data_IF_934794386257
#
_entry.id   IF_934794386257
#
_cell.length_a   1.000
_cell.length_b   1.000
_cell.length_c   1.000
_cell.angle_alpha   90.00
_cell.angle_beta   90.00
_cell.angle_gamma   90.00
#
_symmetry.space_group_name_H-M   'P 1'
#
loop_
_entity.id
_entity.type
_entity.pdbx_description
1 polymer ?
#
# COMPACT_ATOMS: atom_id res chain seq x y z
N UNK A 1 -34.76 -8.07 -46.69
CA UNK A 1 -33.40 -8.59 -46.80
C UNK A 1 -32.20 -8.05 -46.26
N UNK A 2 -32.08 -8.95 -45.49
CA UNK A 2 -30.69 -8.54 -43.99
C UNK A 2 -29.44 -8.40 -44.85
N UNK A 3 -28.40 -8.17 -43.86
CA UNK A 3 -27.97 -6.93 -43.46
C UNK A 3 -26.44 -6.49 -43.60
N UNK A 4 -25.51 -5.76 -42.77
CA UNK A 4 -24.15 -5.72 -42.46
C UNK A 4 -24.02 -4.35 -42.05
N UNK A 5 -23.68 -5.05 -40.38
CA UNK A 5 -24.37 -4.19 -39.55
C UNK A 5 -21.75 -4.36 -38.90
N UNK A 6 -21.36 -3.21 -37.99
CA UNK A 6 -20.29 -3.64 -37.39
C UNK A 6 -20.20 -2.63 -36.32
N UNK A 7 -20.54 -2.56 -35.16
CA UNK A 7 -20.52 -2.20 -34.03
C UNK A 7 -19.14 -2.75 -33.34
N UNK A 8 -17.83 -1.72 -33.12
CA UNK A 8 -16.59 -1.81 -32.55
C UNK A 8 -17.14 -2.05 -30.81
N UNK A 9 -16.63 -3.55 -30.95
CA UNK A 9 -16.35 -3.49 -29.53
C UNK A 9 -15.31 -3.09 -28.55
N UNK A 10 -15.97 -2.66 -27.27
CA UNK A 10 -14.42 -2.20 -26.24
C UNK A 10 -14.26 -3.10 -25.54
N UNK A 11 -12.71 -3.49 -25.21
CA UNK A 11 -12.07 -4.34 -25.08
C UNK A 11 -12.57 -4.55 -23.41
N UNK A 12 -12.87 -5.46 -22.54
CA UNK A 12 -13.59 -5.50 -21.52
C UNK A 12 -11.93 -5.99 -20.61
N UNK A 13 -11.94 -5.05 -19.74
CA UNK A 13 -10.61 -5.37 -18.97
C UNK A 13 -10.95 -6.75 -17.53
N UNK A 14 -10.05 -7.82 -17.83
CA UNK A 14 -9.78 -9.16 -17.00
C UNK A 14 -9.81 -8.82 -15.64
N UNK A 15 -9.92 -7.68 -14.88
CA UNK A 15 -9.57 -7.78 -13.23
C UNK A 15 -10.95 -7.67 -12.43
N UNK A 16 -11.90 -7.44 -13.25
CA UNK A 16 -13.14 -6.85 -12.50
C UNK A 16 -13.63 -8.27 -11.48
N UNK A 17 -12.75 -8.33 -10.57
CA UNK A 17 -13.95 -9.60 -9.86
C UNK A 17 -14.94 -8.78 -8.79
N UNK A 18 -16.38 -9.77 -9.57
CA UNK A 18 -17.61 -9.24 -8.63
C UNK A 18 -17.92 -10.76 -7.92
N UNK A 19 -17.56 -10.33 -6.27
CA UNK A 19 -17.80 -11.23 -5.39
C UNK A 19 -19.40 -10.32 -4.64
N UNK A 20 -20.41 -11.57 -5.03
CA UNK A 20 -21.53 -11.30 -4.62
C UNK A 20 -21.94 -11.77 -3.03
N UNK A 21 -22.06 -11.40 -2.46
CA UNK A 21 -22.30 -11.97 -0.67
C UNK A 21 -23.28 -13.24 -0.69
N UNK A 22 -22.87 -13.67 -0.01
CA UNK A 22 -24.06 -14.69 0.81
C UNK A 22 -23.91 -14.96 2.35
N UNK A 23 -25.22 -14.44 3.14
CA UNK A 23 -25.45 -14.18 4.37
C UNK A 23 -25.70 -16.15 4.63
N UNK A 24 -25.53 -16.68 5.93
CA UNK A 24 -25.93 -17.66 6.71
C UNK A 24 -25.51 -17.03 8.43
N UNK A 25 -26.76 -17.06 8.98
CA UNK A 25 -26.52 -16.76 10.76
C UNK A 25 -26.79 -18.30 11.20
N UNK A 26 -26.78 -18.04 12.61
CA UNK A 26 -25.78 -18.41 14.05
C UNK A 26 -25.85 -19.89 14.12
N UNK A 27 -25.05 -20.60 15.37
CA UNK A 27 -25.40 -21.53 16.33
C UNK A 27 -24.45 -21.05 17.35
N UNK A 28 -24.71 -21.07 18.81
CA UNK A 28 -24.21 -21.03 19.87
C UNK A 28 -23.45 -22.47 20.48
N UNK A 29 -22.40 -23.30 21.13
CA UNK A 29 -22.42 -22.22 22.47
C UNK A 29 -21.34 -22.73 23.11
N UNK A 30 -20.21 -22.03 23.96
CA UNK A 30 -19.95 -22.15 25.45
C UNK A 30 -17.94 -23.21 25.60
N UNK A 31 -17.58 -22.73 26.78
CA UNK A 31 -17.17 -21.46 27.55
C UNK A 31 -15.40 -21.66 27.46
N UNK A 32 -14.77 -20.62 27.91
CA UNK A 32 -13.21 -20.37 27.80
C UNK A 32 -12.44 -21.06 29.38
N UNK A 33 -10.81 -20.79 29.62
CA UNK A 33 -11.40 -19.62 30.02
C UNK A 33 -9.23 -18.84 29.75
N UNK A 34 -9.42 -17.43 30.06
CA UNK A 34 -8.35 -17.14 30.50
C UNK A 34 -7.08 -16.11 29.93
N UNK A 35 -7.39 -15.34 30.37
CA UNK A 35 -6.38 -13.71 30.03
C UNK A 35 -5.05 -13.54 31.01
N UNK A 36 -3.76 -13.04 30.64
CA UNK A 36 -3.32 -12.23 31.08
C UNK A 36 -3.00 -10.21 30.44
N UNK A 37 -3.75 -9.33 30.83
CA UNK A 37 -3.31 -8.40 30.98
C UNK A 37 -1.79 -7.87 30.23
N UNK A 38 -1.80 -6.50 29.39
CA UNK A 38 -1.04 -5.19 29.19
C UNK A 38 -1.79 -4.51 28.07
N UNK A 39 -2.30 -3.68 28.72
CA UNK A 39 -2.65 -2.12 28.18
C UNK A 39 -2.18 -1.66 27.61
N UNK A 40 -2.14 -1.21 26.28
CA UNK A 40 -2.43 0.32 25.52
C UNK A 40 -3.19 0.73 24.50
N UNK A 41 -4.13 0.91 25.19
CA UNK A 41 -5.39 1.71 24.37
C UNK A 41 -4.80 3.07 24.06
N UNK A 42 -4.64 2.76 22.44
CA UNK A 42 -4.27 3.97 21.36
C UNK A 42 -5.78 4.89 21.97
N UNK A 43 -5.84 5.64 22.34
CA UNK A 43 -6.87 6.62 22.35
C UNK A 43 -7.00 6.94 20.98
N UNK A 44 -7.92 6.71 19.95
CA UNK A 44 -8.21 7.29 18.79
C UNK A 44 -9.04 8.51 19.12
N UNK A 45 -8.31 9.99 19.69
CA UNK A 45 -8.58 11.27 19.34
C UNK A 45 -9.74 11.33 18.39
N UNK A 46 -11.03 10.87 18.14
CA UNK A 46 -12.31 10.99 17.36
C UNK A 46 -12.16 12.17 18.81
N UNK A 47 -12.03 13.90 18.16
CA UNK A 47 -12.31 14.50 18.40
C UNK A 47 -14.10 14.64 18.58
N UNK A 48 -14.39 14.62 19.58
CA UNK A 48 -15.54 14.61 19.66
C UNK A 48 -16.13 16.12 19.29
N UNK A 49 -16.86 16.48 18.32
CA UNK A 49 -17.16 17.65 18.63
C UNK A 49 -18.02 18.39 19.49
N UNK A 50 -17.44 19.45 20.61
CA UNK A 50 -18.77 19.53 21.14
C UNK A 50 -19.81 20.16 21.11
N UNK A 51 -20.69 19.38 21.05
CA UNK A 51 -22.33 19.43 20.82
C UNK A 51 -22.44 21.69 20.76
N UNK A 52 -23.36 22.27 20.08
CA UNK A 52 -23.16 23.49 20.60
C UNK A 52 -23.72 23.89 22.06
N UNK A 53 -22.84 24.41 23.15
CA UNK A 53 -23.48 25.06 24.46
C UNK A 53 -24.83 25.32 24.28
N UNK A 54 -26.02 24.62 24.74
CA UNK A 54 -27.22 25.01 24.90
C UNK A 54 -27.31 26.83 25.51
N UNK A 55 -26.90 27.71 25.02
CA UNK A 55 -26.99 29.40 25.66
C UNK A 55 -28.64 28.95 26.66
N UNK A 56 -28.37 29.60 27.81
CA UNK A 56 -29.26 30.14 28.53
C UNK A 56 -30.14 30.91 27.91
N UNK A 57 -31.54 30.64 27.65
CA UNK A 57 -32.77 31.19 27.27
C UNK A 57 -32.86 32.45 27.76
N UNK A 58 -33.09 33.43 27.21
CA UNK A 58 -33.02 34.84 27.78
C UNK A 58 -34.49 34.56 28.45
N UNK A 59 -34.96 34.33 29.74
CA UNK A 59 -36.39 34.71 29.90
C UNK A 59 -36.51 35.92 30.72
N UNK A 60 -36.99 36.73 29.93
CA UNK A 60 -37.80 37.71 29.79
C UNK A 60 -38.24 37.51 31.55
N UNK A 61 -38.03 39.26 32.49
CA UNK A 61 -38.83 39.07 33.86
C UNK A 61 -40.04 38.43 33.76
N UNK A 62 -40.64 37.55 34.36
CA UNK A 62 -42.12 36.85 34.07
C UNK A 62 -43.05 38.15 35.04
N UNK A 63 -42.03 39.29 35.88
CA UNK A 63 -42.75 40.25 36.89
C UNK A 63 -42.33 41.29 36.77
N UNK A 64 -42.85 42.57 36.34
CA UNK A 64 -42.51 43.82 37.17
C UNK A 64 -42.57 44.50 37.84
N UNK A 65 -41.80 45.01 39.19
CA UNK A 65 -42.27 45.68 40.05
C UNK A 65 -42.09 46.95 40.29
N UNK A 66 -43.00 47.63 40.90
CA UNK A 66 -43.33 49.38 41.40
C UNK A 66 -43.37 49.43 42.32
N UNK A 67 -42.81 49.99 43.17
CA UNK A 67 -43.29 50.43 44.26
C UNK A 67 -43.51 49.52 45.91
N UNK A 68 -42.70 48.15 45.40
CA UNK A 68 -43.39 46.69 46.11
C UNK A 68 -44.14 45.81 45.19
N UNK A 69 -44.86 46.65 44.59
CA UNK A 69 -46.11 45.58 44.03
C UNK A 69 -45.85 45.28 42.39
N UNK A 70 -45.73 43.79 42.54
CA UNK A 70 -45.67 43.47 41.06
C UNK A 70 -47.01 43.70 39.92
N UNK A 71 -46.32 43.66 38.93
CA UNK A 71 -47.03 44.12 37.31
C UNK A 71 -46.57 43.06 36.15
N UNK A 72 -47.86 42.56 35.67
CA UNK A 72 -47.37 41.75 34.59
C UNK A 72 -46.45 41.97 33.64
N UNK A 73 -47.01 43.01 32.82
CA UNK A 73 -46.14 44.03 32.02
C UNK A 73 -45.70 45.56 32.47
N UNK A 74 -44.53 45.97 31.78
CA UNK A 74 -43.65 46.94 32.14
C UNK A 74 -44.79 48.28 31.94
N UNK A 75 -45.97 48.45 30.80
CA UNK A 75 -47.11 49.26 30.27
C UNK A 75 -47.78 49.23 31.43
N UNK A 76 -48.14 48.04 32.44
CA UNK A 76 -49.07 48.99 33.42
C UNK A 76 -48.26 49.24 34.41
N UNK A 77 -46.86 49.46 34.77
CA UNK A 77 -46.06 49.52 36.28
C UNK A 77 -46.01 50.73 35.29
N UNK A 78 -45.57 50.90 34.26
CA UNK A 78 -45.20 52.30 34.01
C UNK A 78 -46.57 53.82 33.87
N UNK A 79 -47.85 52.76 33.42
CA UNK A 79 -49.16 53.94 33.89
C UNK A 79 -49.62 54.02 35.07
N UNK A 80 -49.08 53.20 36.26
CA UNK A 80 -49.69 53.54 37.54
C UNK A 80 -48.41 54.15 37.93
N UNK A 81 -46.63 54.10 37.28
CA UNK A 81 -46.10 55.26 38.12
C UNK A 81 -46.04 56.64 37.64
N UNK A 82 -46.84 56.95 36.41
CA UNK A 82 -46.95 58.22 35.81
C UNK A 82 -47.92 58.58 36.25
N UNK A 83 -47.65 60.23 36.49
CA UNK A 83 -48.68 61.17 37.29
C UNK A 83 -49.84 61.44 36.17
N UNK A 84 -50.94 61.71 36.99
CA UNK A 84 -52.13 61.86 36.16
C UNK A 84 -52.39 63.13 34.91
N UNK A 85 -51.15 63.90 35.02
CA UNK A 85 -50.79 64.81 34.32
C UNK A 85 -50.51 64.61 33.38
N UNK A 86 -49.24 63.71 33.13
CA UNK A 86 -48.74 63.28 32.07
C UNK A 86 -49.76 63.53 30.52
N UNK A 87 -49.08 64.39 29.55
CA UNK A 87 -50.38 63.89 28.32
C UNK A 87 -49.70 62.25 27.66
N UNK A 88 -51.06 61.44 27.36
CA UNK A 88 -50.73 60.31 26.97
C UNK A 88 -49.96 59.84 25.46
N UNK A 89 -49.70 61.14 24.58
CA UNK A 89 -48.61 61.07 23.52
C UNK A 89 -47.62 61.43 23.96
N UNK A 90 -47.10 61.53 25.56
CA UNK A 90 -45.63 61.61 25.47
C UNK A 90 -45.53 60.37 26.34
N UNK A 91 -46.78 59.30 26.73
CA UNK A 91 -46.27 58.10 27.25
C UNK A 91 -46.31 57.07 25.81
N UNK A 92 -47.04 57.34 25.09
CA UNK A 92 -46.63 56.37 23.69
C UNK A 92 -45.54 56.65 23.46
N UNK A 93 -44.66 58.05 23.20
CA UNK A 93 -43.53 57.95 23.01
C UNK A 93 -42.73 57.00 23.48
N UNK A 94 -42.55 57.75 24.67
CA UNK A 94 -41.48 56.86 26.17
C UNK A 94 -41.47 55.77 25.86
N UNK A 95 -42.63 54.94 25.69
CA UNK A 95 -43.03 53.72 25.36
C UNK A 95 -42.38 53.35 24.16
N UNK A 96 -42.71 53.68 22.96
CA UNK A 96 -41.84 53.27 21.41
C UNK A 96 -40.09 53.43 21.61
N UNK A 97 -39.98 54.87 22.50
CA UNK A 97 -38.34 54.61 22.85
C UNK A 97 -37.67 53.07 23.43
N UNK A 98 -38.55 53.01 24.15
CA UNK A 98 -37.80 51.87 25.45
C UNK A 98 -38.13 50.44 24.11
N UNK A 99 -39.29 50.58 23.84
CA UNK A 99 -39.46 49.05 22.50
C UNK A 99 -38.00 49.35 21.82
N UNK A 100 -37.78 50.47 21.28
CA UNK A 100 -36.79 50.37 20.48
C UNK A 100 -35.53 50.08 20.96
N UNK A 101 -35.07 50.83 22.20
CA UNK A 101 -33.81 50.05 22.91
C UNK A 101 -33.68 49.21 23.26
N UNK A 102 -35.03 48.37 23.89
CA UNK A 102 -34.83 46.98 23.62
C UNK A 102 -34.17 46.54 22.88
N UNK A 103 -35.03 46.30 21.57
CA UNK A 103 -34.79 45.76 20.50
C UNK A 103 -32.87 45.81 19.45
N UNK A 104 -32.75 47.58 20.24
CA UNK A 104 -31.40 47.70 19.40
C UNK A 104 -30.45 46.73 20.67
N UNK A 105 -30.46 47.06 21.85
CA UNK A 105 -29.79 45.73 22.64
C UNK A 105 -29.61 44.78 22.34
N UNK A 106 -31.02 43.66 22.21
CA UNK A 106 -31.08 42.44 22.05
C UNK A 106 -30.38 42.40 20.67
N UNK A 107 -30.44 43.03 19.70
CA UNK A 107 -29.61 42.75 18.57
C UNK A 107 -28.20 43.26 18.22
N UNK A 108 -27.45 43.84 19.55
CA UNK A 108 -26.29 44.33 19.61
C UNK A 108 -25.51 42.91 20.60
N UNK A 109 -26.44 42.29 21.62
CA UNK A 109 -26.08 40.96 22.21
C UNK A 109 -25.77 39.99 21.24
N UNK A 110 -27.39 39.40 20.51
CA UNK A 110 -27.11 38.67 19.40
C UNK A 110 -26.24 38.82 18.34
N UNK A 111 -25.47 39.96 17.85
CA UNK A 111 -24.34 40.58 17.02
C UNK A 111 -23.11 40.11 18.11
N UNK A 112 -22.81 40.08 18.93
CA UNK A 112 -21.45 40.27 20.62
C UNK A 112 -21.19 38.04 20.65
N UNK A 113 -22.89 37.79 20.69
CA UNK A 113 -22.50 36.35 20.68
C UNK A 113 -22.02 36.12 19.33
N UNK A 114 -22.94 35.78 18.38
CA UNK A 114 -22.42 35.56 17.13
C UNK A 114 -20.37 35.61 16.89
N UNK A 115 -20.12 36.98 17.24
CA UNK A 115 -19.27 37.29 17.12
C UNK A 115 -18.02 36.75 17.48
N UNK A 116 -18.20 36.41 19.03
CA UNK A 116 -17.31 35.37 20.07
C UNK A 116 -17.39 34.02 19.45
N UNK A 117 -18.37 33.70 19.00
CA UNK A 117 -18.61 31.89 18.45
C UNK A 117 -17.61 31.72 17.29
N UNK A 118 -18.07 33.00 16.03
CA UNK A 118 -16.93 33.16 14.83
C UNK A 118 -15.64 32.93 14.96
N UNK A 119 -15.09 34.19 16.25
CA UNK A 119 -13.75 34.26 16.85
C UNK A 119 -13.53 32.98 17.41
N UNK A 120 -14.04 32.26 17.70
CA UNK A 120 -13.42 30.63 18.82
C UNK A 120 -13.69 29.55 17.47
N UNK A 121 -14.11 29.40 16.18
CA UNK A 121 -14.66 28.58 15.63
C UNK A 121 -13.71 28.96 14.80
N UNK A 122 -12.47 30.01 14.44
CA UNK A 122 -12.10 30.49 13.62
C UNK A 122 -10.68 30.15 14.15
N UNK A 123 -10.27 30.45 15.39
CA UNK A 123 -9.12 29.72 16.23
C UNK A 123 -8.59 27.96 15.55
N UNK A 124 -10.15 27.39 15.96
CA UNK A 124 -10.05 26.09 16.04
C UNK A 124 -9.65 25.58 14.53
N UNK A 125 -10.59 26.39 13.47
CA UNK A 125 -10.05 26.17 12.12
C UNK A 125 -8.92 26.84 11.85
N UNK A 126 -7.78 27.27 12.22
CA UNK A 126 -6.40 28.12 12.21
C UNK A 126 -5.71 26.83 12.60
N UNK A 127 -6.12 26.34 13.69
CA UNK A 127 -4.78 25.00 14.70
C UNK A 127 -5.47 23.84 13.94
N UNK A 128 -6.56 23.38 13.02
CA UNK A 128 -6.17 22.58 11.89
C UNK A 128 -5.92 22.45 10.83
N UNK A 129 -5.74 23.45 9.99
CA UNK A 129 -5.18 24.04 9.26
C UNK A 129 -3.55 23.68 9.50
N UNK A 130 -2.87 24.22 10.76
CA UNK A 130 -1.65 23.90 11.01
C UNK A 130 -1.63 23.02 10.99
N UNK A 131 -2.52 21.56 12.03
CA UNK A 131 -1.56 20.17 11.77
C UNK A 131 -1.31 19.84 10.35
N UNK A 132 -2.78 19.86 9.44
CA UNK A 132 -2.95 19.54 8.11
C UNK A 132 -1.70 20.26 7.39
N UNK A 133 -1.05 21.25 7.19
CA UNK A 133 -0.14 21.79 6.51
C UNK A 133 1.20 20.82 7.27
N UNK A 134 1.12 20.83 7.92
CA UNK A 134 2.81 19.86 8.63
C UNK A 134 2.70 18.47 8.24
N UNK A 135 1.23 17.54 8.25
CA UNK A 135 1.19 16.47 7.66
C UNK A 135 1.34 16.64 6.15
N UNK A 136 0.94 17.93 5.42
CA UNK A 136 1.46 18.05 4.37
C UNK A 136 2.68 17.91 3.58
N UNK A 137 3.73 18.83 4.34
CA UNK A 137 4.90 18.71 4.34
C UNK A 137 5.57 17.37 4.76
N UNK A 138 4.71 16.96 5.14
CA UNK A 138 6.00 14.87 5.89
C UNK A 138 5.39 14.51 4.68
N UNK A 139 4.04 14.31 4.29
CA UNK A 139 3.91 13.62 3.03
C UNK A 139 4.80 13.69 1.56
N UNK A 140 4.97 15.23 1.28
CA UNK A 140 5.56 15.66 0.31
C UNK A 140 7.18 14.88 0.48
N UNK A 141 7.54 15.37 1.87
CA UNK A 141 9.27 14.42 1.95
C UNK A 141 8.79 13.18 1.85
N UNK A 142 8.27 12.30 1.75
CA UNK A 142 8.29 11.08 1.85
C UNK A 142 7.72 10.50 0.59
N UNK A 143 7.25 11.43 -0.13
CA UNK A 143 7.06 11.01 -1.73
C UNK A 143 8.09 11.27 -2.69
N UNK A 144 8.81 12.39 -2.04
CA UNK A 144 10.06 12.33 -2.75
C UNK A 144 11.30 11.19 -2.34
N UNK A 145 11.84 10.51 -1.39
CA UNK A 145 12.37 9.23 -0.87
C UNK A 145 11.62 8.05 -1.91
N UNK A 146 10.23 7.69 -1.47
CA UNK A 146 9.95 7.04 -2.37
C UNK A 146 10.30 7.26 -4.15
N UNK A 147 9.99 8.25 -4.47
CA UNK A 147 10.59 8.67 -5.93
C UNK A 147 12.04 7.95 -6.13
N UNK A 148 12.57 8.54 -5.07
CA UNK A 148 14.07 8.21 -5.46
C UNK A 148 14.40 6.76 -5.31
N UNK A 149 14.28 5.69 -4.07
CA UNK A 149 14.24 4.29 -3.89
C UNK A 149 13.20 4.07 -5.04
N UNK A 150 12.08 3.99 -6.10
CA UNK A 150 11.76 3.56 -7.30
C UNK A 150 12.78 3.70 -8.63
N UNK A 151 13.47 5.28 -8.32
CA UNK A 151 14.26 5.27 -9.68
C UNK A 151 15.53 4.02 -9.24
N UNK A 152 16.20 4.07 -7.96
CA UNK A 152 17.03 2.91 -7.79
C UNK A 152 16.96 1.65 -8.33
N UNK A 153 15.42 0.89 -7.60
CA UNK A 153 15.09 0.06 -7.91
C UNK A 153 14.98 -0.38 -9.30
N UNK A 154 14.69 0.24 -10.24
CA UNK A 154 14.26 0.54 -11.59
C UNK A 154 15.86 0.63 -12.41
N UNK A 155 16.99 0.93 -11.78
CA UNK A 155 18.33 0.92 -12.58
C UNK A 155 18.59 -0.30 -11.96
N UNK A 156 18.85 -0.88 -10.79
CA UNK A 156 19.25 -2.27 -10.49
C UNK A 156 18.40 -3.03 -10.71
N UNK A 157 17.09 -3.36 -11.44
CA UNK A 157 16.75 -4.19 -12.34
C UNK A 157 17.45 -4.21 -13.78
N UNK A 158 17.51 -3.12 -14.52
CA UNK A 158 18.16 -3.04 -15.15
C UNK A 158 19.50 -3.89 -15.52
N UNK A 159 19.95 -3.31 -15.06
CA UNK A 159 21.64 -3.70 -14.37
C UNK A 159 21.78 -4.99 -14.06
N UNK A 160 20.99 -5.54 -13.61
CA UNK A 160 20.59 -7.21 -13.65
C UNK A 160 19.86 -7.90 -14.75
N UNK A 161 18.84 -7.47 -15.46
CA UNK A 161 18.39 -7.48 -16.86
C UNK A 161 20.00 -7.38 -17.42
N UNK A 162 20.74 -6.80 -17.84
CA UNK A 162 21.94 -6.71 -18.76
C UNK A 162 23.02 -7.81 -17.93
N UNK A 163 23.09 -8.19 -17.08
CA UNK A 163 23.99 -9.11 -16.58
C UNK A 163 23.41 -10.54 -16.91
N UNK A 164 22.22 -10.79 -16.99
CA UNK A 164 21.75 -12.14 -17.12
C UNK A 164 21.52 -12.00 -18.57
N UNK A 165 21.51 -11.20 -19.27
CA UNK A 165 21.90 -10.84 -20.90
C UNK A 165 23.15 -11.48 -21.57
N UNK A 166 23.97 -10.47 -20.91
CA UNK A 166 25.33 -11.25 -21.09
C UNK A 166 25.76 -12.72 -20.57
N UNK A 167 25.48 -13.78 -19.27
CA UNK A 167 25.72 -14.89 -19.20
C UNK A 167 24.71 -15.54 -20.18
N UNK A 168 23.62 -14.98 -20.95
CA UNK A 168 22.72 -15.75 -21.72
C UNK A 168 23.67 -16.33 -23.00
N UNK A 169 24.10 -15.20 -23.58
CA UNK A 169 25.04 -14.86 -24.34
C UNK A 169 26.32 -15.22 -24.07
N UNK A 170 27.03 -15.95 -23.10
CA UNK A 170 28.00 -16.50 -22.67
C UNK A 170 27.65 -17.82 -22.82
N UNK A 171 26.68 -18.51 -22.29
CA UNK A 171 26.65 -19.86 -22.49
C UNK A 171 26.20 -20.10 -23.90
N UNK A 172 25.10 -19.77 -24.56
CA UNK A 172 25.08 -19.66 -26.10
C UNK A 172 26.16 -19.93 -26.84
N UNK A 173 27.23 -19.01 -26.67
CA UNK A 173 28.78 -19.06 -27.38
C UNK A 173 29.53 -20.42 -27.12
N UNK A 174 29.63 -20.97 -25.69
CA UNK A 174 29.90 -21.78 -25.13
C UNK A 174 29.44 -23.21 -25.71
N UNK A 175 28.17 -23.19 -25.64
CA UNK A 175 27.42 -24.41 -26.32
C UNK A 175 27.60 -24.08 -27.58
N UNK A 176 27.78 -23.37 -28.72
CA UNK A 176 28.40 -23.46 -30.06
C UNK A 176 29.67 -23.97 -30.03
N UNK A 177 30.60 -23.54 -29.17
CA UNK A 177 31.74 -24.26 -29.29
C UNK A 177 32.33 -25.45 -29.36
N UNK A 178 31.56 -25.86 -28.12
CA UNK A 178 30.82 -27.19 -27.75
C UNK A 178 30.84 -28.44 -28.73
N UNK A 179 29.40 -28.02 -29.72
CA UNK A 179 28.99 -28.46 -30.70
C UNK A 179 29.94 -28.48 -31.59
N UNK A 180 30.85 -27.75 -32.19
CA UNK A 180 31.98 -27.72 -33.18
C UNK A 180 33.26 -28.66 -33.06
N UNK A 181 33.29 -28.84 -31.43
CA UNK A 181 34.26 -29.43 -31.20
C UNK A 181 34.35 -31.03 -31.07
N UNK A 182 32.65 -31.06 -30.66
CA UNK A 182 31.92 -32.59 -30.82
C UNK A 182 31.87 -33.05 -32.44
N UNK A 183 31.67 -31.70 -33.16
CA UNK A 183 31.94 -32.31 -34.68
C UNK A 183 32.87 -32.59 -35.02
N UNK A 184 34.43 -32.05 -34.64
CA UNK A 184 35.25 -31.82 -35.13
C UNK A 184 35.77 -33.30 -34.73
N UNK A 185 35.69 -33.90 -33.15
CA UNK A 185 35.97 -35.17 -32.83
C UNK A 185 34.96 -36.31 -33.72
N UNK A 186 33.84 -36.08 -34.08
CA UNK A 186 33.04 -37.46 -34.86
C UNK A 186 33.66 -37.33 -36.16
N UNK A 187 33.93 -36.12 -36.56
CA UNK A 187 35.28 -36.30 -38.19
C UNK A 187 36.40 -37.03 -38.07
N UNK A 188 37.12 -37.07 -36.58
CA UNK A 188 38.15 -37.44 -36.30
C UNK A 188 38.21 -39.16 -36.34
N UNK A 189 36.96 -39.09 -35.51
CA UNK A 189 37.12 -40.84 -35.17
C UNK A 189 35.99 -41.52 -36.50
N UNK A 190 35.42 -41.10 -36.98
CA UNK A 190 34.90 -41.29 -38.37
C UNK A 190 36.06 -41.97 -39.44
N UNK A 191 37.23 -40.79 -39.18
CA UNK A 191 38.35 -41.02 -39.89
C UNK A 191 39.30 -42.12 -39.65
N UNK A 192 39.45 -41.74 -38.51
CA UNK A 192 40.76 -43.22 -37.81
C UNK A 192 39.94 -44.73 -38.51
N UNK A 193 38.35 -45.14 -37.94
CA UNK A 193 37.78 -45.71 -38.24
C UNK A 193 37.98 -46.62 -39.91
N UNK A 194 37.73 -45.53 -41.06
CA UNK A 194 38.12 -45.61 -42.21
C UNK A 194 39.36 -46.08 -42.62
N UNK A 195 40.45 -45.45 -41.89
CA UNK A 195 41.69 -46.45 -41.90
C UNK A 195 42.32 -47.53 -41.07
N UNK A 196 41.62 -47.81 -40.00
CA UNK A 196 41.70 -48.93 -39.54
C UNK A 196 40.93 -50.35 -40.58
N UNK A 197 39.60 -49.93 -41.18
CA UNK A 197 38.99 -50.41 -41.99
C UNK A 197 39.95 -51.01 -42.87
N UNK A 198 40.35 -50.04 -43.84
CA UNK A 198 41.34 -49.81 -45.19
C UNK A 198 43.08 -50.58 -45.00
N UNK A 199 43.49 -50.60 -43.45
CA UNK A 199 44.72 -51.46 -43.05
C UNK A 199 44.56 -52.81 -42.68
N UNK A 200 43.02 -53.81 -42.35
CA UNK A 200 42.87 -55.02 -41.98
C UNK A 200 42.31 -55.06 -43.63
N UNK A 201 41.68 -54.72 -44.50
CA UNK A 201 41.42 -55.22 -45.99
C UNK A 201 42.42 -55.24 -46.19
N UNK A 202 43.60 -54.27 -46.67
CA UNK A 202 44.57 -54.53 -47.49
C UNK A 202 46.31 -55.28 -46.87
N UNK A 203 46.11 -55.32 -45.20
CA UNK A 203 47.17 -56.22 -44.91
C UNK A 203 47.84 -57.52 -45.48
N UNK A 204 48.98 -58.07 -45.47
CA UNK A 204 49.10 -59.44 -46.29
C UNK A 204 48.86 -60.35 -45.43
N UNK A 205 48.18 -61.71 -45.90
CA UNK A 205 47.59 -62.65 -45.33
C UNK A 205 48.85 -63.44 -44.68
N UNK A 206 49.76 -62.92 -43.43
CA UNK A 206 50.17 -63.51 -42.81
C UNK A 206 50.22 -64.20 -42.03
N UNK A 207 49.42 -65.65 -41.81
CA UNK A 207 49.62 -66.88 -41.70
C UNK A 207 49.08 -66.57 -40.36
N UNK A 208 47.93 -66.60 -39.15
CA UNK A 208 47.94 -66.27 -38.16
C UNK A 208 48.86 -67.53 -37.37
N UNK A 209 49.86 -67.53 -37.02
CA UNK A 209 50.50 -68.14 -35.87
C UNK A 209 49.19 -67.88 -34.16
N UNK A 210 48.81 -68.53 -33.73
CA UNK A 210 48.10 -68.60 -32.53
C UNK A 210 48.76 -68.19 -31.53
N UNK A 211 49.26 -67.01 -31.47
CA UNK A 211 49.81 -66.49 -30.18
C UNK A 211 49.85 -67.03 -28.43
N UNK A 212 49.39 -68.29 -28.47
CA UNK A 212 49.22 -69.16 -27.40
C UNK A 212 49.91 -68.11 -25.98
N UNK A 213 49.10 -66.87 -25.12
CA UNK A 213 48.79 -66.99 -23.86
C UNK A 213 49.91 -65.98 -23.89
N UNK A 214 48.92 -64.85 -23.35
CA UNK A 214 49.25 -63.70 -22.46
C UNK A 214 48.97 -62.51 -23.04
N UNK A 215 47.81 -62.39 -22.64
CA UNK A 215 46.96 -61.26 -22.21
C UNK A 215 45.60 -61.00 -21.78
N UNK A 216 46.22 -61.91 -20.14
CA UNK A 216 44.73 -62.07 -19.53
C UNK A 216 45.10 -60.60 -18.24
N UNK A 217 45.40 -59.20 -19.58
CA UNK A 217 45.19 -57.99 -18.56
C UNK A 217 43.68 -57.88 -18.85
N UNK A 218 42.82 -58.22 -17.47
CA UNK A 218 41.65 -57.66 -17.46
C UNK A 218 41.43 -56.05 -17.68
N UNK A 219 40.48 -55.72 -18.05
CA UNK A 219 40.77 -54.51 -18.89
C UNK A 219 40.44 -53.40 -17.48
N UNK A 220 41.72 -52.84 -17.45
CA UNK A 220 41.97 -52.01 -16.43
C UNK A 220 40.66 -51.09 -15.73
N UNK A 221 39.89 -51.38 -14.99
CA UNK A 221 38.57 -50.67 -14.60
C UNK A 221 39.80 -49.39 -13.93
N UNK A 222 39.64 -48.35 -14.73
CA UNK A 222 39.47 -47.30 -14.26
C UNK A 222 38.35 -46.65 -12.90
N UNK A 223 38.59 -46.84 -11.66
CA UNK A 223 37.68 -46.79 -10.97
C UNK A 223 37.48 -45.41 -10.51
N UNK A 224 36.57 -44.71 -11.52
CA UNK A 224 36.71 -43.51 -11.30
C UNK A 224 35.88 -42.99 -9.54
N UNK A 225 35.86 -42.43 -8.99
CA UNK A 225 35.45 -41.80 -7.63
C UNK A 225 33.95 -41.36 -7.86
N UNK A 226 33.31 -41.44 -6.84
CA UNK A 226 32.05 -41.01 -6.95
C UNK A 226 31.82 -39.34 -7.02
N UNK A 227 31.21 -38.99 -7.97
CA UNK A 227 30.81 -37.32 -7.69
C UNK A 227 30.34 -37.04 -6.47
N UNK A 228 30.39 -36.06 -5.97
CA UNK A 228 29.95 -35.38 -4.86
C UNK A 228 28.71 -34.71 -4.85
N UNK A 229 27.69 -35.12 -3.89
CA UNK A 229 26.42 -35.29 -3.61
C UNK A 229 25.84 -33.76 -3.84
N UNK A 230 24.89 -33.04 -4.69
CA UNK A 230 24.55 -31.75 -4.78
C UNK A 230 23.86 -31.08 -3.80
N UNK A 231 24.40 -30.59 -2.84
CA UNK A 231 23.49 -30.09 -1.51
C UNK A 231 22.78 -28.84 -1.31
N UNK A 232 23.07 -27.81 -2.36
CA UNK A 232 22.33 -26.64 -3.20
C UNK A 232 22.89 -25.52 -3.25
N UNK A 233 22.56 -24.21 -3.19
CA UNK A 233 22.94 -23.02 -4.14
C UNK A 233 24.78 -22.44 -3.78
N UNK A 234 25.85 -23.43 -3.22
CA UNK A 234 27.23 -22.86 -2.67
C UNK A 234 28.03 -24.00 -2.81
N UNK A 235 27.53 -25.09 -3.92
CA UNK A 235 28.23 -25.84 -3.71
C UNK A 235 29.53 -26.17 -4.98
N UNK A 236 29.73 -25.24 -6.04
CA UNK A 236 30.33 -25.15 -6.97
C UNK A 236 31.70 -25.54 -7.00
N UNK A 237 32.20 -24.65 -5.38
CA UNK A 237 33.88 -25.01 -5.18
C UNK A 237 34.25 -26.99 -4.83
N UNK A 238 32.90 -27.81 -4.61
CA UNK A 238 33.19 -29.15 -4.33
C UNK A 238 33.63 -29.89 -5.52
N UNK A 239 32.71 -29.10 -6.85
CA UNK A 239 32.69 -29.79 -8.14
C UNK A 239 34.04 -29.52 -9.20
N UNK A 240 34.57 -28.29 -8.48
CA UNK A 240 35.79 -28.11 -10.09
C UNK A 240 37.17 -29.00 -8.90
N UNK A 241 37.10 -29.05 -7.74
CA UNK A 241 37.94 -29.62 -7.21
C UNK A 241 38.00 -31.45 -7.37
N UNK A 242 36.76 -32.00 -7.57
CA UNK A 242 36.60 -33.21 -7.99
C UNK A 242 36.95 -33.49 -8.98
N UNK A 243 36.74 -32.90 -10.20
CA UNK A 243 36.90 -32.76 -11.89
C UNK A 243 38.54 -32.52 -11.74
N UNK A 244 39.23 -31.58 -11.53
CA UNK A 244 40.64 -31.54 -11.33
C UNK A 244 41.70 -32.83 -10.67
N UNK A 245 41.22 -33.63 -9.47
CA UNK A 245 41.54 -34.59 -8.88
C UNK A 245 41.02 -35.87 -9.86
N UNK A 246 40.61 -36.01 -11.19
CA UNK A 246 40.27 -36.98 -12.19
C UNK A 246 41.47 -36.42 -13.38
N UNK A 247 42.68 -36.81 -12.91
CA UNK A 247 43.60 -36.88 -13.96
C UNK A 247 43.98 -38.00 -14.09
N UNK A 248 43.50 -38.73 -15.36
CA UNK A 248 43.45 -39.66 -15.89
C UNK A 248 44.62 -39.65 -17.37
#
# INVERSE_FOLDING_TARGET
MFPEGTTRSEPADPWRSQATSQSSEPEAAAPGPEQPTSSTSKASGVVRNPSPSVLPEYATPSTWEWDGIPYATIEEAANVAAPATVPTDVKDWVMNVVCSIEDEILAHIHIEIMAVEIRDQLKIAKAQIGTLSADVERLAKSNTTLTAEAQAIHKDFEDYKNEVKGQTDALYASMVALKEAQEKTTTYIVGLESRLNNAIINAPPQGIQPLAGQFTQSPCRIKLPDPPKYSGRKSSENFETWFMNLQI
#
